data_IF_629275637261
#
_entry.id   IF_629275637261
#
_cell.length_a   1.000
_cell.length_b   1.000
_cell.length_c   1.000
_cell.angle_alpha   90.00
_cell.angle_beta   90.00
_cell.angle_gamma   90.00
#
_symmetry.space_group_name_H-M   'P 1'
#
loop_
_entity.id
_entity.type
_entity.pdbx_description
1 polymer ?
#
# COMPACT_ATOMS: atom_id res chain seq x y z
N UNK A 1 -21.09 14.13 7.15
CA UNK A 1 -21.84 13.69 5.75
C UNK A 1 -20.95 12.27 4.97
N UNK A 2 -21.31 11.41 5.13
CA UNK A 2 -20.66 10.09 4.84
C UNK A 2 -20.77 9.43 3.87
N UNK A 3 -19.72 9.44 2.64
CA UNK A 3 -19.53 8.40 1.13
C UNK A 3 -19.24 6.60 1.56
N UNK A 4 -19.76 5.88 1.32
CA UNK A 4 -19.00 4.51 1.78
C UNK A 4 -18.91 3.52 0.21
N UNK A 5 -17.86 3.07 0.09
CA UNK A 5 -17.71 2.34 -0.65
C UNK A 5 -17.39 0.49 -0.47
N UNK A 6 -18.12 -0.31 -0.17
CA UNK A 6 -17.77 -1.83 0.30
C UNK A 6 -17.66 -2.75 -0.87
N UNK A 7 -16.92 -3.53 -1.08
CA UNK A 7 -16.95 -4.42 -2.05
C UNK A 7 -17.05 -3.79 -3.27
N UNK A 8 -16.56 -2.65 -4.04
CA UNK A 8 -16.34 -1.86 -4.84
C UNK A 8 -15.68 -2.15 -5.58
N UNK A 9 -15.90 -1.98 -7.29
CA UNK A 9 -14.60 -1.36 -8.11
C UNK A 9 -15.10 -0.07 -8.94
N UNK A 10 -14.30 0.70 -8.62
CA UNK A 10 -14.20 1.60 -9.79
C UNK A 10 -12.86 1.63 -10.41
N UNK A 11 -13.10 0.80 -11.64
CA UNK A 11 -12.31 0.69 -12.30
C UNK A 11 -11.26 1.88 -12.51
N UNK A 12 -10.02 1.75 -12.31
CA UNK A 12 -8.92 2.39 -12.64
C UNK A 12 -8.70 3.25 -13.53
N UNK A 13 -8.89 4.57 -14.08
CA UNK A 13 -8.85 5.38 -15.20
C UNK A 13 -10.24 4.85 -16.01
N UNK A 14 -11.69 4.77 -15.21
CA UNK A 14 -12.54 4.68 -15.53
C UNK A 14 -13.45 3.99 -16.19
N UNK A 15 -12.90 3.69 -16.99
CA UNK A 15 -13.05 2.75 -17.97
C UNK A 15 -12.47 1.43 -18.88
N UNK A 16 -13.27 0.69 -19.33
CA UNK A 16 -12.01 -0.49 -20.31
C UNK A 16 -12.79 -0.33 -20.94
N UNK A 17 -11.95 -1.13 -22.14
CA UNK A 17 -12.07 -1.43 -23.30
C UNK A 17 -13.03 -2.98 -23.46
N UNK A 18 -13.87 -3.24 -24.45
CA UNK A 18 -14.36 -4.71 -24.73
C UNK A 18 -13.13 -5.76 -24.78
N UNK A 19 -12.08 -5.68 -24.85
CA UNK A 19 -10.62 -6.48 -24.26
C UNK A 19 -10.03 -6.18 -23.27
N UNK A 20 -10.59 -5.53 -22.37
CA UNK A 20 -10.22 -5.08 -21.03
C UNK A 20 -8.83 -4.05 -21.15
N UNK A 21 -8.60 -3.54 -22.04
CA UNK A 21 -7.74 -2.34 -22.05
C UNK A 21 -8.33 -1.30 -21.09
N UNK A 22 -7.18 -0.40 -20.49
CA UNK A 22 -7.83 1.12 -19.61
C UNK A 22 -8.24 2.27 -21.11
N UNK A 23 -9.06 2.92 -20.86
CA UNK A 23 -9.60 3.56 -21.99
C UNK A 23 -9.36 5.08 -21.51
N UNK A 24 -9.54 5.15 -20.18
CA UNK A 24 -9.63 6.78 -19.69
C UNK A 24 -8.56 6.91 -18.84
N UNK A 25 -8.66 8.16 -18.85
CA UNK A 25 -7.57 8.92 -18.02
C UNK A 25 -8.05 9.90 -16.47
N UNK A 26 -7.83 9.60 -15.73
CA UNK A 26 -7.66 10.54 -14.65
C UNK A 26 -9.11 9.83 -13.41
N UNK A 27 -9.44 10.64 -12.07
CA UNK A 27 -9.60 10.06 -10.66
C UNK A 27 -11.25 9.12 -11.28
N UNK A 28 -11.00 8.33 -10.55
CA UNK A 28 -11.88 7.50 -10.15
C UNK A 28 -13.00 8.36 -8.95
N UNK A 29 -12.56 9.20 -8.11
CA UNK A 29 -13.53 9.78 -6.94
C UNK A 29 -12.58 11.29 -7.02
N UNK A 30 -13.92 11.86 -7.03
CA UNK A 30 -13.25 13.28 -7.12
C UNK A 30 -14.03 14.05 -5.70
N UNK A 31 -13.71 14.21 -4.74
CA UNK A 31 -14.94 15.31 -3.77
C UNK A 31 -14.46 16.89 -3.96
N UNK A 32 -15.86 17.24 -4.94
CA UNK A 32 -15.70 18.68 -5.16
C UNK A 32 -16.67 19.43 -3.75
N UNK A 33 -16.57 20.83 -3.84
CA UNK A 33 -17.38 21.95 -3.36
C UNK A 33 -18.63 21.47 -4.04
N UNK A 34 -19.48 22.57 -3.47
CA UNK A 34 -20.97 22.91 -3.90
C UNK A 34 -20.31 24.34 -5.03
N UNK A 35 -21.74 24.04 -6.30
CA UNK A 35 -21.80 24.84 -7.27
C UNK A 35 -21.60 26.41 -7.18
N UNK A 36 -22.16 26.79 -5.98
CA UNK A 36 -22.90 28.19 -5.39
C UNK A 36 -22.19 28.47 -4.50
N UNK A 37 -20.61 29.31 -4.99
CA UNK A 37 -19.97 30.07 -3.33
C UNK A 37 -18.83 29.32 -3.21
N UNK A 38 -17.90 29.62 -2.53
CA UNK A 38 -17.10 28.97 -1.88
C UNK A 38 -17.32 27.78 -0.87
N UNK A 39 -18.10 26.78 -1.50
CA UNK A 39 -18.36 25.78 -0.62
C UNK A 39 -17.46 24.57 -0.58
N UNK A 40 -17.22 24.85 0.44
CA UNK A 40 -16.12 23.97 0.56
C UNK A 40 -16.61 22.55 1.50
N UNK A 41 -16.14 21.45 1.64
CA UNK A 41 -16.64 19.82 1.46
C UNK A 41 -16.17 19.65 2.72
N UNK A 42 -16.31 20.19 3.74
CA UNK A 42 -15.50 19.86 5.02
C UNK A 42 -15.85 18.81 6.15
N UNK A 43 -17.28 18.22 5.54
CA UNK A 43 -18.09 17.75 6.91
C UNK A 43 -18.04 16.05 5.61
N UNK A 44 -17.41 15.83 4.54
CA UNK A 44 -17.57 14.72 3.96
C UNK A 44 -16.24 14.29 4.00
N UNK A 45 -16.87 12.77 4.94
CA UNK A 45 -15.93 11.65 5.24
C UNK A 45 -16.08 10.68 3.99
N UNK A 46 -14.69 10.05 3.47
CA UNK A 46 -15.05 8.98 2.62
C UNK A 46 -14.33 7.64 2.76
N UNK A 47 -15.07 6.60 2.80
CA UNK A 47 -14.66 5.53 3.42
C UNK A 47 -14.43 4.22 2.36
N UNK A 48 -13.35 3.45 2.28
CA UNK A 48 -13.12 2.32 0.95
C UNK A 48 -13.03 1.17 1.40
N UNK A 49 -13.89 0.28 1.66
CA UNK A 49 -13.56 -1.16 2.47
C UNK A 49 -13.31 -1.93 1.35
N UNK A 50 -12.41 -3.34 1.25
CA UNK A 50 -12.72 -4.57 -0.11
C UNK A 50 -12.47 -3.81 -1.16
N UNK A 51 -12.00 -2.79 -1.70
CA UNK A 51 -12.61 -2.35 -3.00
C UNK A 51 -11.16 -1.57 -3.71
N UNK A 52 -11.43 -2.09 -5.30
CA UNK A 52 -10.14 -1.55 -6.06
C UNK A 52 -10.72 0.18 -6.60
N UNK A 53 -10.01 0.84 -5.96
CA UNK A 53 -9.81 2.21 -7.11
C UNK A 53 -9.20 2.74 -7.85
N UNK A 54 -9.26 3.52 -8.72
CA UNK A 54 -8.39 4.39 -9.42
C UNK A 54 -8.37 5.52 -8.50
N UNK A 55 -7.27 6.53 -8.47
CA UNK A 55 -7.16 7.66 -8.19
C UNK A 55 -7.99 8.15 -7.78
N UNK A 56 -7.68 8.59 -6.00
CA UNK A 56 -8.99 9.55 -5.45
C UNK A 56 -8.31 10.92 -4.99
N UNK A 57 -9.18 11.97 -5.76
CA UNK A 57 -8.82 13.50 -5.44
C UNK A 57 -9.70 14.22 -4.20
N UNK A 58 -9.28 14.35 -3.28
CA UNK A 58 -9.99 14.70 -2.24
C UNK A 58 -9.18 16.04 -0.99
N UNK A 59 -10.04 17.10 -1.08
CA UNK A 59 -9.06 18.76 -0.94
C UNK A 59 -8.77 18.51 1.01
N UNK A 60 -7.87 19.16 1.27
CA UNK A 60 -7.41 19.45 2.93
C UNK A 60 -8.45 19.55 3.60
N UNK A 61 -9.61 20.26 3.12
CA UNK A 61 -10.81 20.44 3.86
C UNK A 61 -11.80 19.61 4.03
N UNK A 62 -11.94 18.56 3.35
CA UNK A 62 -12.76 17.34 3.47
C UNK A 62 -12.74 16.88 4.98
N UNK A 63 -13.12 16.15 5.56
CA UNK A 63 -12.98 15.27 6.75
C UNK A 63 -12.17 14.22 6.53
N UNK A 64 -12.02 13.52 5.83
CA UNK A 64 -11.20 12.70 5.28
C UNK A 64 -11.09 11.34 4.95
N UNK A 65 -9.93 10.64 4.24
CA UNK A 65 -10.03 9.53 4.08
C UNK A 65 -9.74 8.30 4.74
N UNK A 66 -10.85 7.52 4.63
CA UNK A 66 -10.20 5.79 4.73
C UNK A 66 -10.42 4.83 4.26
N UNK A 67 -9.47 4.16 4.54
CA UNK A 67 -8.94 3.06 3.50
C UNK A 67 -8.85 1.41 4.41
N UNK A 68 -9.15 0.59 3.98
CA UNK A 68 -9.42 -0.29 4.49
C UNK A 68 -9.37 -1.91 3.71
N UNK A 69 -8.37 -2.78 3.38
CA UNK A 69 -8.12 -4.52 2.44
C UNK A 69 -8.54 -3.59 1.29
N UNK A 70 -7.78 -2.54 0.74
CA UNK A 70 -8.19 -1.76 -0.16
C UNK A 70 -6.99 -1.65 -1.65
N UNK A 71 -7.06 -1.74 -2.98
CA UNK A 71 -6.30 -1.58 -3.67
C UNK A 71 -6.69 0.51 -4.43
N UNK A 72 -5.82 1.07 -4.17
CA UNK A 72 -6.17 2.34 -4.85
C UNK A 72 -4.88 2.61 -6.15
N UNK A 73 -5.17 2.44 -7.40
CA UNK A 73 -4.70 2.92 -8.21
C UNK A 73 -4.32 4.25 -8.96
N UNK A 74 -3.12 4.56 -9.07
CA UNK A 74 -2.86 6.17 -10.03
C UNK A 74 -2.95 6.13 -11.39
N UNK A 75 -2.28 4.85 -12.17
CA UNK A 75 -2.26 4.60 -13.35
C UNK A 75 -0.73 5.46 -13.78
N UNK A 76 0.06 5.37 -12.93
CA UNK A 76 1.38 6.48 -13.16
C UNK A 76 1.30 7.25 -12.92
N UNK A 77 0.22 7.82 -12.10
CA UNK A 77 -0.11 9.57 -11.03
C UNK A 77 -0.22 9.13 -9.75
N UNK A 78 -0.75 10.38 -9.54
CA UNK A 78 -1.01 10.01 -8.02
C UNK A 78 -2.08 9.48 -7.47
N UNK A 79 -1.96 8.56 -6.74
CA UNK A 79 -3.01 7.38 -6.55
C UNK A 79 -3.97 8.38 -5.21
N UNK A 80 -3.43 8.65 -4.16
CA UNK A 80 -4.20 10.23 -3.55
C UNK A 80 -3.40 11.28 -3.84
N UNK A 81 -4.42 12.34 -3.77
CA UNK A 81 -4.17 13.44 -4.09
C UNK A 81 -5.09 14.58 -3.62
N UNK A 82 -4.68 16.22 -3.65
CA UNK A 82 -5.69 17.27 -3.64
C UNK A 82 -6.44 17.30 -4.76
N UNK A 83 -7.11 18.45 -5.02
CA UNK A 83 -7.86 19.47 -6.10
C UNK A 83 -6.96 20.07 -6.82
N UNK A 84 -5.62 20.45 -5.88
CA UNK A 84 -5.23 21.74 -6.78
C UNK A 84 -4.05 21.42 -7.87
N UNK A 85 -3.66 21.92 -8.75
CA UNK A 85 -3.04 21.85 -9.95
C UNK A 85 -1.43 21.46 -8.94
N UNK A 86 -1.12 21.35 -8.31
CA UNK A 86 0.26 20.47 -7.38
C UNK A 86 -0.25 19.08 -6.66
N UNK A 87 -1.06 18.85 -6.80
CA UNK A 87 -1.20 17.67 -6.05
C UNK A 87 -1.55 17.32 -5.14
N UNK A 88 -0.95 18.60 -3.99
CA UNK A 88 -0.82 18.64 -2.92
C UNK A 88 -2.00 19.41 -2.15
N UNK A 89 -2.08 19.59 -0.75
CA UNK A 89 -3.26 20.34 -0.52
C UNK A 89 -4.43 19.20 -0.47
N UNK A 90 -4.71 17.33 0.16
CA UNK A 90 -4.78 17.00 0.55
C UNK A 90 -5.67 16.61 1.71
N UNK A 91 -6.80 15.75 1.44
CA UNK A 91 -7.43 15.12 3.08
C UNK A 91 -6.39 14.52 4.12
N UNK A 92 -6.55 14.45 5.26
CA UNK A 92 -6.33 13.85 6.22
C UNK A 92 -6.43 12.38 5.80
N UNK A 93 -5.92 11.29 6.19
CA UNK A 93 -5.76 9.80 5.61
C UNK A 93 -5.37 8.68 6.73
N UNK A 94 -6.23 7.69 6.57
CA UNK A 94 -6.33 6.73 7.58
C UNK A 94 -6.68 5.70 7.02
N UNK A 95 -4.72 4.39 6.85
CA UNK A 95 -5.12 3.42 5.90
C UNK A 95 -4.69 2.37 6.24
N UNK A 96 -5.46 1.18 6.21
CA UNK A 96 -5.69 -0.16 7.13
C UNK A 96 -5.09 -1.21 5.72
N UNK A 97 -4.19 -2.04 5.94
CA UNK A 97 -4.31 -3.13 5.25
C UNK A 97 -4.30 -3.03 3.72
N UNK A 98 -3.56 -2.01 3.15
CA UNK A 98 -3.79 -1.11 1.52
C UNK A 98 -3.04 -1.15 0.87
N UNK A 99 -2.78 -1.67 -0.59
CA UNK A 99 -1.96 -1.05 -1.53
C UNK A 99 -2.25 0.05 -2.15
N UNK A 100 -1.31 1.00 -2.41
CA UNK A 100 -1.46 2.29 -2.95
C UNK A 100 -0.30 2.09 -4.05
N UNK A 101 -1.21 1.85 -5.10
CA UNK A 101 -0.18 1.93 -6.86
C UNK A 101 0.24 3.85 -7.34
N UNK A 102 1.48 4.52 -6.76
CA UNK A 102 1.84 5.62 -7.10
C UNK A 102 1.11 6.60 -6.16
N UNK A 103 1.95 8.12 -6.43
CA UNK A 103 2.35 9.05 -5.12
C UNK A 103 0.82 9.02 -4.85
N UNK A 104 1.60 9.07 -3.01
CA UNK A 104 0.27 9.85 -2.10
C UNK A 104 0.61 10.88 -1.72
N UNK A 105 -0.56 12.19 -1.32
CA UNK A 105 -0.48 13.26 -0.96
C UNK A 105 -1.89 13.00 0.32
N UNK A 106 -1.03 13.61 1.32
CA UNK A 106 -2.32 13.97 3.04
C UNK A 106 -1.88 15.39 3.40
N UNK A 107 -2.74 15.56 4.22
CA UNK A 107 -2.32 16.86 5.31
C UNK A 107 -1.83 16.10 6.66
N UNK A 108 -2.36 14.94 7.11
CA UNK A 108 -2.03 14.37 7.92
C UNK A 108 -2.50 12.23 7.51
N UNK A 109 -1.19 11.83 8.25
CA UNK A 109 -1.76 10.70 7.78
C UNK A 109 -1.09 9.65 8.79
N UNK A 110 -2.42 8.61 9.33
CA UNK A 110 -1.83 7.11 9.85
C UNK A 110 -2.53 6.38 9.16
N UNK A 111 -1.31 5.35 9.02
CA UNK A 111 -1.34 4.29 8.26
C UNK A 111 -0.48 2.97 9.20
N UNK A 112 -1.53 1.51 8.74
CA UNK A 112 -1.19 0.21 9.63
C UNK A 112 -1.03 -1.06 8.36
N UNK A 113 -0.33 -1.84 7.84
CA UNK A 113 0.03 -2.58 7.40
C UNK A 113 -0.07 -2.30 5.49
N UNK A 114 0.25 -0.99 5.48
CA UNK A 114 0.49 -0.27 3.99
C UNK A 114 1.54 -0.49 2.91
N UNK A 115 1.10 -0.80 2.43
CA UNK A 115 2.25 -0.81 0.87
C UNK A 115 2.00 0.35 0.01
N UNK A 116 2.97 1.11 -0.11
CA UNK A 116 3.23 2.33 -0.71
C UNK A 116 4.28 2.43 -1.48
N UNK A 117 4.09 2.07 -2.95
CA UNK A 117 4.91 1.82 -4.30
C UNK A 117 5.36 3.14 -4.73
N UNK A 118 5.24 4.18 -4.15
CA UNK A 118 5.72 5.51 -4.57
C UNK A 118 6.06 6.46 -3.67
N UNK A 119 6.34 7.32 -4.04
CA UNK A 119 7.01 8.46 -2.36
C UNK A 119 5.51 8.45 -1.88
N UNK A 120 5.45 9.00 -0.55
CA UNK A 120 4.18 9.40 0.46
C UNK A 120 5.00 10.81 1.00
N UNK A 121 3.96 11.35 0.82
CA UNK A 121 4.20 13.03 1.14
C UNK A 121 3.58 13.75 1.92
N UNK A 122 3.29 13.66 2.96
CA UNK A 122 2.58 14.39 4.25
C UNK A 122 2.96 15.86 5.15
N UNK A 123 1.92 17.07 5.41
CA UNK A 123 1.99 18.22 5.73
C UNK A 123 2.52 18.50 6.94
N UNK A 124 1.57 17.64 7.51
CA UNK A 124 1.76 17.62 9.21
C UNK A 124 2.32 16.42 9.85
N UNK A 125 3.88 16.11 10.08
CA UNK A 125 4.77 15.52 9.83
C UNK A 125 4.52 14.65 11.50
N UNK A 126 4.41 15.99 11.91
CA UNK A 126 3.84 16.03 13.49
C UNK A 126 2.84 14.80 14.09
N UNK A 127 1.74 14.66 13.55
CA UNK A 127 0.80 14.01 13.61
C UNK A 127 0.67 12.58 12.76
N UNK A 128 0.17 11.65 13.57
CA UNK A 128 -0.28 10.45 12.90
C UNK A 128 1.28 9.53 13.06
N UNK A 129 1.18 8.37 12.85
CA UNK A 129 2.20 7.44 12.56
C UNK A 129 1.84 6.46 11.29
N UNK A 130 3.37 5.96 10.84
CA UNK A 130 2.91 4.68 9.78
C UNK A 130 3.49 3.77 10.77
N UNK A 131 2.60 2.61 10.55
CA UNK A 131 3.29 1.06 11.52
C UNK A 131 3.27 -0.28 10.44
N UNK A 132 4.36 -0.60 10.48
CA UNK A 132 4.41 -2.07 9.63
C UNK A 132 4.19 -1.57 7.89
N UNK A 133 4.10 -0.62 7.47
CA UNK A 133 4.45 -0.41 6.43
C UNK A 133 5.54 -0.62 5.30
N UNK A 134 5.42 -0.62 4.27
CA UNK A 134 6.56 -0.05 3.27
C UNK A 134 6.35 1.33 3.10
N UNK A 135 7.72 2.06 2.64
CA UNK A 135 7.34 3.54 2.34
C UNK A 135 8.73 3.70 1.33
N UNK A 136 8.58 3.93 0.64
CA UNK A 136 9.90 4.15 -0.34
C UNK A 136 10.73 5.36 -0.05
N UNK A 137 11.61 5.36 -0.44
CA UNK A 137 12.51 6.14 -0.15
C UNK A 137 12.22 7.46 -1.13
N UNK A 138 12.91 8.58 -0.12
CA UNK A 138 12.23 10.11 -1.08
C UNK A 138 11.07 10.29 -0.36
N UNK A 139 10.20 9.57 0.83
CA UNK A 139 9.11 10.07 1.52
C UNK A 139 9.33 11.37 2.34
N UNK A 140 8.45 11.55 2.66
CA UNK A 140 8.29 12.41 3.71
C UNK A 140 6.95 12.52 4.70
N UNK A 141 7.28 11.38 5.43
CA UNK A 141 5.78 11.14 6.46
C UNK A 141 5.93 11.30 7.62
N UNK A 142 5.36 11.34 8.60
CA UNK A 142 5.00 11.12 9.95
C UNK A 142 6.06 9.89 10.80
N UNK A 143 6.17 9.76 12.03
CA UNK A 143 6.77 8.42 12.48
C UNK A 143 6.86 7.35 11.80
N UNK A 144 7.87 6.44 11.57
CA UNK A 144 7.65 5.39 11.43
C UNK A 144 7.66 4.47 12.73
N UNK A 145 7.23 2.86 12.68
CA UNK A 145 7.20 2.32 13.60
C UNK A 145 7.18 0.83 13.09
N UNK A 146 8.55 0.30 13.05
CA UNK A 146 8.35 -1.28 12.39
C UNK A 146 8.19 -0.88 10.48
N UNK A 147 8.88 -0.28 9.77
CA UNK A 147 8.18 -0.32 8.79
C UNK A 147 9.43 -0.39 8.10
N UNK A 148 9.21 -0.76 6.90
CA UNK A 148 10.30 -1.28 5.66
C UNK A 148 10.39 -0.13 4.52
N UNK A 149 11.35 -0.04 4.06
CA UNK A 149 12.86 -0.19 4.47
C UNK A 149 13.62 -0.36 6.22
N UNK A 150 13.29 0.78 6.82
CA UNK A 150 13.88 0.99 7.85
C UNK A 150 14.24 -0.10 8.95
N UNK A 151 13.84 -0.88 8.77
CA UNK A 151 14.40 -2.39 9.59
C UNK A 151 15.12 -3.03 9.02
N UNK A 152 15.00 -2.91 7.52
CA UNK A 152 16.33 -4.03 6.46
C UNK A 152 17.48 -3.26 6.79
N UNK A 153 17.12 -1.76 6.85
CA UNK A 153 18.40 -0.71 7.14
C UNK A 153 18.99 -1.18 7.69
N UNK A 154 18.09 -0.95 9.63
CA UNK A 154 18.86 -1.43 10.44
C UNK A 154 19.59 -2.17 11.03
N UNK A 155 18.94 -3.86 10.63
CA UNK A 155 19.09 -5.16 10.63
C UNK A 155 20.39 -5.01 9.48
N UNK A 156 20.99 -4.62 8.34
CA UNK A 156 22.20 -4.41 7.63
C UNK A 156 23.21 -4.11 7.86
N UNK A 157 23.15 -2.65 8.83
CA UNK A 157 23.80 -1.62 9.19
C UNK A 157 24.31 -2.45 10.85
N UNK A 158 23.50 -3.14 11.86
CA UNK A 158 24.03 -3.76 12.74
C UNK A 158 25.03 -5.13 12.70
N UNK A 159 24.56 -5.75 11.55
CA UNK A 159 25.24 -6.85 11.03
C UNK A 159 26.39 -6.11 10.62
N UNK A 160 26.87 -4.96 9.89
CA UNK A 160 28.07 -4.80 9.16
C UNK A 160 28.76 -3.71 10.41
N UNK A 161 28.41 -3.10 11.15
CA UNK A 161 28.80 -2.29 12.49
C UNK A 161 30.54 -2.86 12.99
N UNK A 162 30.79 -4.35 12.63
CA UNK A 162 32.44 -4.41 12.82
C UNK A 162 33.32 -4.26 11.98
N UNK A 163 32.80 -3.66 10.53
CA UNK A 163 33.27 -3.82 9.81
C UNK A 163 33.57 -2.89 8.39
N UNK A 164 32.13 -1.79 8.96
CA UNK A 164 31.58 -0.99 7.28
C UNK A 164 32.35 0.66 8.30
N UNK A 165 33.46 0.99 6.92
CA UNK A 165 33.67 2.54 6.69
C UNK A 165 32.71 3.46 6.50
N UNK A 166 32.64 4.32 7.47
CA UNK A 166 31.30 5.39 7.00
C UNK A 166 31.20 5.65 5.02
N UNK A 167 31.67 5.30 4.37
CA UNK A 167 31.70 5.63 2.82
C UNK A 167 31.52 4.57 2.31
N UNK A 168 31.22 3.23 2.76
CA UNK A 168 30.85 1.98 2.51
C UNK A 168 28.70 2.57 3.02
N UNK A 169 28.56 3.21 4.06
CA UNK A 169 27.23 3.09 4.70
C UNK A 169 26.01 3.46 3.70
N UNK A 170 26.28 4.34 2.86
CA UNK A 170 25.13 5.02 2.00
C UNK A 170 24.76 3.90 1.00
N UNK A 171 25.59 3.27 0.41
CA UNK A 171 25.90 1.73 -0.87
C UNK A 171 24.90 1.16 0.09
N UNK A 172 25.01 0.64 1.66
CA UNK A 172 24.87 -0.41 1.88
C UNK A 172 22.73 -0.22 2.27
N UNK A 173 22.91 1.10 3.03
CA UNK A 173 21.46 1.35 3.06
C UNK A 173 20.92 1.41 1.68
N UNK A 174 21.15 2.13 1.18
CA UNK A 174 20.30 1.47 -0.71
C UNK A 174 20.16 0.21 -1.14
N UNK A 175 21.20 -0.51 -1.02
CA UNK A 175 20.85 -2.24 -1.07
C UNK A 175 20.19 -2.70 -0.10
N UNK A 176 19.88 -2.81 1.12
CA UNK A 176 18.90 -2.76 1.59
C UNK A 176 17.78 -2.81 1.46
N UNK A 177 17.43 -1.42 0.97
CA UNK A 177 16.25 -0.60 0.62
C UNK A 177 15.12 -1.43 -0.86
N UNK A 178 16.49 -1.75 -1.63
CA UNK A 178 16.50 -2.31 -2.92
C UNK A 178 15.95 -3.30 -2.73
N UNK A 179 16.56 -4.22 -1.82
CA UNK A 179 16.05 -5.81 -1.53
C UNK A 179 14.60 -5.98 -0.61
N UNK A 180 14.36 -5.24 0.14
CA UNK A 180 12.86 -5.24 0.68
C UNK A 180 11.92 -4.35 -0.09
N UNK A 181 12.01 -4.19 -1.46
CA UNK A 181 11.27 -3.04 -2.80
C UNK A 181 10.12 -4.62 -2.98
N UNK A 182 8.76 -3.88 -2.74
CA UNK A 182 7.40 -5.18 -2.95
C UNK A 182 7.18 -5.23 -4.49
N UNK A 183 7.37 -6.53 -4.70
CA UNK A 183 7.17 -7.04 -5.81
C UNK A 183 5.99 -7.80 -6.01
N UNK A 184 5.38 -7.36 -7.35
CA UNK A 184 4.02 -8.28 -7.49
C UNK A 184 3.65 -9.48 -8.65
N UNK A 185 3.15 -9.83 -8.40
CA UNK A 185 2.89 -11.06 -9.59
C UNK A 185 2.39 -10.23 -11.05
N UNK A 186 1.79 -8.97 -10.95
CA UNK A 186 0.76 -8.22 -11.48
C UNK A 186 0.47 -7.07 -11.11
N UNK A 187 1.11 -5.77 -11.65
CA UNK A 187 0.83 -4.84 -11.26
C UNK A 187 -0.53 -4.35 -12.55
N UNK A 188 -0.90 -5.25 -13.29
CA UNK A 188 -1.65 -4.68 -14.77
C UNK A 188 -3.32 -4.87 -14.06
N UNK A 189 -4.07 -3.46 -13.76
CA UNK A 189 -5.63 -3.71 -13.83
C UNK A 189 -6.34 -4.68 -14.95
N UNK A 190 -6.87 -5.42 -14.93
CA UNK A 190 -7.05 -6.64 -15.04
C UNK A 190 -6.68 -8.28 -15.09
N UNK A 191 -5.63 -7.91 -14.50
CA UNK A 191 -4.98 -9.53 -14.88
C UNK A 191 -5.37 -10.15 -13.41
N UNK A 192 -5.69 -11.64 -13.37
CA UNK A 192 -6.45 -12.31 -12.03
C UNK A 192 -5.15 -11.90 -11.15
N UNK A 193 -3.95 -12.00 -11.17
CA UNK A 193 -2.78 -11.62 -10.23
C UNK A 193 -2.65 -10.11 -9.68
N UNK A 194 -3.68 -9.42 -9.91
CA UNK A 194 -3.40 -7.55 -9.54
C UNK A 194 -3.42 -7.61 -8.47
N UNK A 195 -2.02 -6.77 -7.97
CA UNK A 195 -1.51 -6.40 -6.85
C UNK A 195 -1.48 -7.70 -5.65
N UNK A 196 -1.35 -9.06 -6.22
CA UNK A 196 -0.85 -9.97 -5.68
C UNK A 196 0.60 -10.16 -5.42
N UNK A 197 0.96 -10.26 -4.07
CA UNK A 197 2.36 -10.25 -3.82
C UNK A 197 2.94 -11.48 -4.44
N UNK A 198 4.41 -10.91 -4.96
CA UNK A 198 5.03 -12.56 -5.98
C UNK A 198 5.71 -13.28 -4.83
N UNK A 199 5.81 -14.55 -5.42
CA UNK A 199 6.40 -15.45 -4.15
C UNK A 199 7.49 -15.26 -4.29
N UNK A 200 8.11 -15.50 -4.95
CA UNK A 200 10.13 -14.43 -4.73
C UNK A 200 9.96 -13.69 -4.66
N UNK A 201 9.15 -12.60 -3.68
CA UNK A 201 8.83 -11.18 -3.68
C UNK A 201 9.60 -11.42 -2.09
N UNK A 202 10.49 -10.16 -1.14
CA UNK A 202 10.88 -10.11 0.16
C UNK A 202 10.05 -10.84 1.16
N UNK A 203 10.85 -11.73 1.72
CA UNK A 203 9.50 -12.09 3.30
C UNK A 203 9.38 -10.96 4.38
N UNK A 204 9.97 -9.78 4.44
CA UNK A 204 9.68 -8.70 4.84
C UNK A 204 8.74 -7.77 4.53
N UNK A 205 7.86 -8.29 3.48
CA UNK A 205 6.93 -7.69 3.23
C UNK A 205 5.49 -8.63 3.07
N UNK A 206 5.90 -9.97 2.80
CA UNK A 206 5.04 -11.38 2.74
C UNK A 206 4.68 -11.56 4.22
N UNK A 207 5.38 -11.45 5.22
CA UNK A 207 5.59 -11.41 6.48
C UNK A 207 5.04 -10.38 7.31
N UNK A 208 5.54 -8.85 7.03
CA UNK A 208 5.44 -7.91 7.55
C UNK A 208 4.57 -7.21 8.52
N UNK A 209 3.09 -7.67 8.45
CA UNK A 209 2.40 -7.12 9.07
C UNK A 209 2.73 -7.27 10.41
N UNK A 210 1.82 -6.81 11.79
CA UNK A 210 1.84 -6.39 12.92
C UNK A 210 2.02 -8.58 13.36
N UNK A 211 0.97 -8.82 13.19
CA UNK A 211 0.83 -10.29 13.45
C UNK A 211 1.06 -11.68 12.47
N UNK A 212 1.90 -11.15 11.55
CA UNK A 212 3.35 -11.64 10.30
C UNK A 212 2.06 -12.47 9.49
N UNK A 213 1.15 -11.42 9.21
CA UNK A 213 0.58 -11.59 7.72
C UNK A 213 1.26 -10.94 6.88
N UNK A 214 0.81 -10.76 5.28
CA UNK A 214 1.39 -9.89 4.17
C UNK A 214 1.16 -8.75 4.81
N UNK A 215 1.81 -7.87 4.31
CA UNK A 215 1.25 -6.51 4.13
C UNK A 215 0.33 -5.80 3.38
N UNK A 216 -0.14 -5.01 3.09
CA UNK A 216 -0.90 -4.51 1.79
C UNK A 216 -2.36 -4.93 1.66
N UNK A 217 -3.34 -5.04 0.00
CA UNK A 217 -4.72 -5.28 0.73
C UNK A 217 -5.02 -7.18 0.79
N UNK A 218 -4.33 -7.49 0.56
CA UNK A 218 -4.50 -9.14 0.70
C UNK A 218 -4.43 -9.54 2.38
N UNK A 219 -3.50 -8.87 3.03
CA UNK A 219 -3.31 -8.91 4.49
C UNK A 219 -4.48 -9.87 4.95
N UNK A 220 -5.70 -9.40 5.13
CA UNK A 220 -6.97 -10.28 5.48
C UNK A 220 -6.83 -11.38 5.27
N UNK A 221 -6.64 -12.07 4.02
CA UNK A 221 -6.41 -13.45 3.47
C UNK A 221 -5.19 -14.39 4.72
N UNK A 222 -4.62 -14.10 5.14
CA UNK A 222 -3.17 -14.77 5.76
C UNK A 222 -3.11 -15.71 5.39
N UNK A 223 -2.42 -15.72 3.94
CA UNK A 223 -1.92 -16.77 3.04
C UNK A 223 -0.33 -16.94 4.02
N UNK A 224 0.71 -16.32 4.64
CA UNK A 224 1.91 -17.08 5.18
C UNK A 224 0.96 -17.84 5.96
N UNK A 225 0.34 -17.36 6.99
CA UNK A 225 -0.26 -18.27 8.07
C UNK A 225 -0.95 -19.65 7.43
N UNK A 226 -1.97 -19.42 6.45
CA UNK A 226 -2.19 -20.75 5.99
C UNK A 226 -1.44 -21.59 5.27
N UNK A 227 -0.04 -21.15 4.52
CA UNK A 227 0.70 -22.15 4.04
C UNK A 227 1.61 -22.49 5.36
N UNK A 228 1.90 -21.67 6.35
CA UNK A 228 2.59 -22.12 7.70
C UNK A 228 1.18 -23.21 8.62
N UNK A 229 0.66 -23.10 8.52
CA UNK A 229 -0.37 -23.98 9.12
C UNK A 229 -0.60 -25.60 8.22
N UNK A 230 -0.57 -25.34 6.87
CA UNK A 230 -0.76 -26.34 5.69
C UNK A 230 0.62 -27.26 6.04
N UNK A 231 1.99 -26.69 6.24
CA UNK A 231 2.96 -27.43 5.72
C UNK A 231 3.05 -28.37 7.31
N UNK A 232 3.18 -27.71 8.43
CA UNK A 232 2.94 -27.91 9.65
C UNK A 232 1.96 -29.33 10.04
N UNK A 233 0.57 -29.33 8.84
CA UNK A 233 -0.05 -30.35 9.32
C UNK A 233 0.05 -31.51 8.26
N UNK A 234 0.90 -31.11 7.34
CA UNK A 234 1.33 -32.17 6.21
C UNK A 234 2.64 -32.84 6.66
N UNK A 235 3.11 -32.01 7.73
CA UNK A 235 4.73 -32.94 7.98
C UNK A 235 3.66 -33.78 9.86
N UNK A 236 2.99 -33.45 10.14
CA UNK A 236 2.41 -33.87 11.07
C UNK A 236 1.28 -35.47 10.66
N UNK A 237 1.18 -35.31 9.73
CA UNK A 237 0.21 -36.25 9.12
C UNK A 237 0.12 -37.27 7.80
N UNK A 238 1.44 -36.84 7.54
CA UNK A 238 1.84 -37.24 6.40
C UNK A 238 2.46 -39.06 6.55
N UNK A 239 1.80 -39.82 5.53
CA UNK A 239 2.70 -41.48 5.95
C UNK A 239 3.59 -42.19 5.45
N UNK A 240 4.63 -42.27 6.51
CA UNK A 240 5.75 -42.61 6.01
C UNK A 240 6.28 -43.24 4.66
N UNK A 241 7.16 -42.41 4.03
CA UNK A 241 7.48 -43.04 2.28
C UNK A 241 7.18 -42.57 1.69
N UNK A 242 6.16 -41.05 1.90
CA UNK A 242 5.40 -40.02 0.80
C UNK A 242 6.42 -38.47 1.36
N UNK A 243 6.40 -38.10 -0.09
CA UNK A 243 6.78 -36.75 0.17
C UNK A 243 5.43 -35.85 -0.46
N UNK A 244 5.85 -34.51 0.32
CA UNK A 244 4.75 -33.61 0.15
C UNK A 244 4.87 -32.22 -0.38
N UNK A 245 4.45 -31.09 -1.45
CA UNK A 245 5.14 -30.36 -1.85
C UNK A 245 3.63 -29.48 -2.43
N UNK A 246 4.02 -28.08 -2.00
CA UNK A 246 2.69 -26.69 -2.05
C UNK A 246 3.34 -26.06 -3.31
N UNK A 247 2.22 -26.16 -4.24
CA UNK A 247 2.52 -25.78 -5.38
C UNK A 247 1.46 -24.73 -5.46
N UNK A 248 1.77 -23.25 -5.56
CA UNK A 248 0.81 -21.99 -5.89
C UNK A 248 0.25 -22.00 -7.16
N UNK A 249 -0.87 -21.89 -7.13
CA UNK A 249 -1.71 -21.89 -8.92
C UNK A 249 -2.17 -20.33 -9.07
N UNK A 250 -1.81 -19.47 -9.55
CA UNK A 250 -2.12 -18.02 -9.91
C UNK A 250 -3.20 -18.09 -11.28
#
# INVERSE_FOLDING_TARGET
RRLRLLHCTLVPGRRLSADGELLGEGPSLVVRGGETGPARNRRLRVEVAFSITGSLRLPEDAEGLWLLDSIVDGLGGPALAGLDRGDRDAAPAWIERSTILGASYAKEMNASEVIFTQPVFVDRTQQGCLRYCHVPSGSRTPRRFSCQPDLAIQSAVDEAVPTLPPARRGRLTALAAEAVTPRFTSVQYGDPAYCQLALDGPCEISTGAEDGSEMGAFSFLKQPQRESNLKLRLSEYLPIGFDSAVIHVT
#
